data_IF_097930297133
#
_entry.id   IF_097930297133
#
_cell.length_a   1.000
_cell.length_b   1.000
_cell.length_c   1.000
_cell.angle_alpha   90.00
_cell.angle_beta   90.00
_cell.angle_gamma   90.00
#
_symmetry.space_group_name_H-M   'P 1'
#
loop_
_entity.id
_entity.type
_entity.pdbx_description
1 polymer ?
#
# COMPACT_ATOMS: atom_id res chain seq x y z
N UNK A 1 3.43 8.49 2.66
CA UNK A 1 2.70 8.76 3.71
C UNK A 1 2.35 6.95 4.17
N UNK A 2 2.48 7.04 5.57
CA UNK A 2 1.94 5.94 6.33
C UNK A 2 3.30 4.61 5.85
N UNK A 3 2.32 3.16 5.69
CA UNK A 3 2.67 1.86 6.00
C UNK A 3 3.19 1.47 4.30
N UNK A 4 4.31 1.04 3.76
CA UNK A 4 4.31 0.86 2.54
C UNK A 4 4.40 -1.03 2.81
N UNK A 5 4.53 -1.45 1.16
CA UNK A 5 4.99 -3.03 1.80
C UNK A 5 4.53 -4.13 2.26
N UNK A 6 3.51 -3.85 2.68
CA UNK A 6 2.02 -5.10 3.38
C UNK A 6 1.03 -5.56 3.04
N UNK A 7 1.93 -5.59 1.17
CA UNK A 7 0.57 -6.26 0.34
C UNK A 7 -0.41 -5.31 0.40
N UNK A 8 -1.22 -6.37 0.29
CA UNK A 8 -2.81 -6.09 0.34
C UNK A 8 -3.30 -5.28 1.95
N UNK A 9 -2.68 -4.78 2.98
CA UNK A 9 -2.32 -4.25 4.14
C UNK A 9 -1.99 -2.90 3.83
N UNK A 10 -1.21 -2.45 2.76
CA UNK A 10 -0.88 -1.28 2.82
C UNK A 10 -1.93 -0.23 2.82
N UNK A 11 -1.40 0.96 4.04
CA UNK A 11 -2.16 1.70 4.22
C UNK A 11 -1.36 3.00 3.40
N UNK A 12 -0.12 3.20 2.59
CA UNK A 12 0.42 3.53 2.04
C UNK A 12 -0.74 4.98 1.37
N UNK A 13 -0.45 6.49 1.37
CA UNK A 13 -1.10 7.00 0.95
C UNK A 13 0.24 8.20 -0.35
N UNK A 14 -0.60 8.90 -1.55
CA UNK A 14 0.48 10.05 -1.81
C UNK A 14 -0.07 11.40 -1.47
N UNK A 15 0.60 12.14 -1.12
CA UNK A 15 0.13 13.37 -0.26
C UNK A 15 1.13 14.23 -1.04
N UNK A 16 0.35 15.89 -1.36
CA UNK A 16 1.58 16.79 -1.87
C UNK A 16 1.55 17.89 -1.01
N UNK A 17 2.29 18.82 -0.92
CA UNK A 17 2.23 20.17 -0.75
C UNK A 17 3.02 20.78 -2.04
N UNK A 18 2.91 22.37 -1.72
CA UNK A 18 3.78 23.15 -2.85
C UNK A 18 4.73 24.57 -1.73
N UNK A 19 5.90 24.92 -2.16
CA UNK A 19 6.30 25.94 -1.54
C UNK A 19 6.04 27.09 -2.80
N UNK A 20 5.49 28.51 -2.10
CA UNK A 20 5.85 29.40 -2.82
C UNK A 20 6.80 30.57 -2.44
N UNK A 21 7.70 30.50 -1.81
CA UNK A 21 8.86 30.77 -1.03
C UNK A 21 10.00 30.67 -1.71
N UNK A 22 10.09 30.03 -2.59
CA UNK A 22 10.97 28.58 -3.27
C UNK A 22 11.31 27.27 -2.72
N UNK A 23 12.73 26.82 -3.76
CA UNK A 23 12.81 25.26 -3.53
C UNK A 23 13.20 25.16 -1.91
N UNK A 24 13.89 25.82 -1.27
CA UNK A 24 13.92 25.26 -0.10
C UNK A 24 12.30 25.52 0.94
N UNK A 25 11.36 25.36 0.82
CA UNK A 25 10.36 25.53 1.20
C UNK A 25 9.81 27.05 2.15
N UNK A 26 8.98 27.14 3.36
CA UNK A 26 8.50 25.79 3.73
C UNK A 26 7.46 24.98 2.66
N UNK A 27 7.09 23.97 2.48
CA UNK A 27 6.60 23.09 1.65
C UNK A 27 4.79 23.31 2.71
N UNK A 28 3.74 23.46 1.96
CA UNK A 28 2.67 23.58 2.82
C UNK A 28 1.48 22.51 1.87
N UNK A 29 0.42 22.22 2.79
CA UNK A 29 -0.33 21.63 1.91
C UNK A 29 -2.05 22.43 1.65
N UNK A 30 -2.60 22.55 0.99
CA UNK A 30 -4.19 23.42 0.75
C UNK A 30 -4.90 23.81 2.35
N UNK A 31 -4.60 23.43 2.99
CA UNK A 31 -4.83 24.04 4.14
C UNK A 31 -3.97 24.38 5.05
N UNK A 32 -2.83 24.56 4.46
CA UNK A 32 -1.47 25.13 5.46
C UNK A 32 -0.59 24.65 6.31
N UNK A 33 -0.96 23.17 6.01
CA UNK A 33 -0.70 22.28 6.89
C UNK A 33 0.96 22.49 6.97
N UNK A 34 2.39 21.92 7.32
CA UNK A 34 3.48 21.92 7.23
C UNK A 34 3.67 20.11 6.45
N UNK A 35 4.82 20.01 5.39
CA UNK A 35 4.89 18.77 5.62
C UNK A 35 5.61 18.49 6.19
N UNK A 36 6.59 19.40 7.04
CA UNK A 36 7.70 18.60 7.71
C UNK A 36 8.02 18.78 9.20
N UNK A 37 6.69 19.03 9.76
CA UNK A 37 6.27 18.55 11.17
C UNK A 37 4.84 17.96 11.26
N UNK A 38 5.51 16.55 12.07
CA UNK A 38 4.14 15.46 12.69
C UNK A 38 3.21 16.42 13.58
N UNK A 39 2.66 15.74 14.39
CA UNK A 39 1.27 16.26 14.75
C UNK A 39 0.57 17.84 14.50
N UNK A 40 0.35 17.25 13.49
CA UNK A 40 -0.78 18.93 12.82
C UNK A 40 -1.91 18.09 12.09
N UNK A 41 -2.01 16.84 11.86
CA UNK A 41 -3.59 16.43 11.67
C UNK A 41 -3.46 14.73 12.09
N UNK A 42 -4.72 14.09 12.01
CA UNK A 42 -4.96 12.54 12.88
C UNK A 42 -5.92 12.19 11.38
N UNK A 43 -4.95 11.27 11.01
CA UNK A 43 -5.73 10.48 9.80
C UNK A 43 -5.14 9.17 10.14
N UNK A 44 -6.16 8.04 9.50
CA UNK A 44 -6.38 6.73 9.80
C UNK A 44 -5.70 6.32 11.03
N UNK A 45 -6.59 7.09 12.09
CA UNK A 45 -5.85 6.36 13.73
C UNK A 45 -4.57 6.97 14.32
N UNK A 46 -3.87 8.02 12.85
CA UNK A 46 -2.16 8.07 13.51
C UNK A 46 -1.94 9.58 13.47
N UNK A 47 -1.06 10.44 14.10
CA UNK A 47 -0.73 11.58 13.82
C UNK A 47 -0.06 12.08 12.61
N UNK A 48 -0.01 12.76 11.97
CA UNK A 48 0.29 12.95 10.76
C UNK A 48 0.97 14.72 10.60
N UNK A 49 1.88 14.50 9.52
CA UNK A 49 2.28 15.64 8.87
C UNK A 49 1.10 15.96 8.03
N UNK A 50 1.02 17.31 7.99
CA UNK A 50 0.58 18.00 6.16
C UNK A 50 0.77 17.55 5.37
N UNK A 51 -0.47 17.52 4.19
CA UNK A 51 -0.40 17.05 2.96
C UNK A 51 -1.89 16.66 2.71
N UNK A 52 -2.15 17.19 1.55
CA UNK A 52 -3.30 17.24 0.67
C UNK A 52 -2.97 16.11 -0.16
N UNK A 53 -3.88 14.97 0.06
CA UNK A 53 -4.45 13.70 -0.48
C UNK A 53 -4.56 13.77 -2.28
N UNK A 54 -3.52 13.29 -2.88
CA UNK A 54 -3.39 13.23 -4.04
C UNK A 54 -4.40 11.63 -4.86
N UNK A 55 -3.65 11.04 -3.97
CA UNK A 55 -3.83 9.70 -4.08
C UNK A 55 -3.56 8.71 -2.47
N UNK A 56 -4.68 7.63 -2.55
CA UNK A 56 -5.13 6.42 -1.81
C UNK A 56 -5.47 5.27 -2.42
N UNK A 57 -5.49 4.13 -1.65
CA UNK A 57 -6.24 3.21 -2.26
C UNK A 57 -7.86 3.08 -2.70
N UNK A 58 -7.72 2.44 -4.01
CA UNK A 58 -9.21 2.53 -4.87
C UNK A 58 -8.98 1.45 -5.54
N UNK A 59 -10.00 0.87 -5.42
CA UNK A 59 -10.32 -0.74 -6.45
C UNK A 59 -9.31 -1.65 -6.09
N UNK A 60 -8.53 -2.28 -7.33
CA UNK A 60 -7.63 -2.90 -7.34
C UNK A 60 -5.85 -1.64 -7.01
N UNK A 61 -5.90 -0.37 -6.61
CA UNK A 61 -4.70 -0.50 -6.75
C UNK A 61 -4.67 -0.22 -5.02
N UNK A 62 -3.98 -0.94 -4.48
CA UNK A 62 -3.57 -0.74 -2.97
C UNK A 62 -2.69 -0.03 -2.95
N UNK A 63 -2.51 0.68 -1.54
CA UNK A 63 -1.50 1.38 -1.06
C UNK A 63 -0.51 1.87 -1.92
N UNK A 64 -0.88 3.19 -2.90
CA UNK A 64 0.34 3.95 -3.68
C UNK A 64 1.43 4.45 -3.07
N UNK A 65 2.26 4.47 -3.70
CA UNK A 65 3.56 4.99 -2.99
C UNK A 65 4.64 5.04 -4.05
N UNK A 66 5.95 5.48 -3.65
CA UNK A 66 7.38 5.85 -4.55
C UNK A 66 6.77 6.07 -5.84
N UNK A 67 6.69 8.00 -5.67
CA UNK A 67 6.25 8.39 -7.10
C UNK A 67 7.40 9.04 -7.94
N UNK A 68 6.73 9.10 -9.33
CA UNK A 68 7.78 10.20 -10.52
C UNK A 68 6.92 10.88 -11.02
N UNK A 69 7.69 11.88 -11.59
CA UNK A 69 6.37 12.25 -12.71
C UNK A 69 7.48 12.81 -13.69
N UNK A 70 6.88 12.06 -15.20
CA UNK A 70 7.66 12.33 -16.54
C UNK A 70 6.34 13.62 -17.35
N UNK A 71 7.10 14.32 -17.98
CA UNK A 71 6.64 14.65 -19.26
C UNK A 71 6.64 13.59 -20.39
N UNK A 72 5.45 13.11 -21.00
CA UNK A 72 5.65 12.76 -22.11
C UNK A 72 5.04 13.76 -23.10
N UNK A 73 5.74 13.48 -24.19
CA UNK A 73 5.47 13.91 -25.58
C UNK A 73 5.71 13.11 -26.93
N UNK A 74 4.40 12.79 -27.70
CA UNK A 74 4.47 12.28 -28.76
C UNK A 74 3.72 12.42 -29.87
N UNK A 75 3.69 12.26 -30.86
CA UNK A 75 2.38 13.05 -32.15
C UNK A 75 1.97 14.17 -32.04
N UNK A 76 2.81 15.34 -31.32
CA UNK A 76 2.19 16.88 -30.57
C UNK A 76 0.94 16.70 -29.53
N UNK A 77 1.14 15.62 -28.58
CA UNK A 77 0.52 14.99 -27.59
C UNK A 77 1.59 15.83 -26.97
N UNK A 78 1.24 16.69 -25.26
CA UNK A 78 1.94 16.57 -24.59
C UNK A 78 1.33 16.69 -23.08
N UNK A 79 2.02 15.64 -22.19
CA UNK A 79 1.14 14.72 -20.94
C UNK A 79 1.97 15.48 -19.85
N UNK A 80 1.48 15.07 -18.38
CA UNK A 80 2.16 15.40 -17.31
C UNK A 80 1.54 13.64 -17.00
N UNK A 81 2.45 12.73 -16.55
CA UNK A 81 2.08 11.92 -16.01
C UNK A 81 2.90 11.07 -14.78
N UNK A 82 1.91 11.25 -13.30
CA UNK A 82 2.50 10.44 -12.64
C UNK A 82 2.65 8.68 -12.30
N UNK A 83 3.94 8.69 -12.30
CA UNK A 83 4.23 6.74 -11.69
C UNK A 83 3.95 6.49 -10.60
N UNK A 84 3.39 6.00 -10.26
CA UNK A 84 3.32 4.99 -9.35
C UNK A 84 3.55 3.61 -8.87
N UNK A 85 4.02 3.03 -7.46
CA UNK A 85 4.33 1.56 -7.45
C UNK A 85 2.55 1.54 -6.68
N UNK A 86 1.88 0.00 -6.71
CA UNK A 86 0.96 0.16 -6.00
C UNK A 86 0.89 -1.76 -5.46
N UNK A 87 0.48 -2.36 -4.63
CA UNK A 87 -0.39 -3.93 -4.79
C UNK A 87 -1.67 -3.82 -5.31
N UNK A 88 -1.73 -4.45 -6.23
CA UNK A 88 -2.90 -5.23 -6.84
C UNK A 88 -3.82 -5.88 -6.09
N UNK A 89 -5.04 -5.61 -5.72
CA UNK A 89 -5.70 -6.01 -4.79
C UNK A 89 -5.87 -7.62 -5.90
N UNK A 90 -6.70 -7.39 -7.32
CA UNK A 90 -7.30 -8.52 -7.77
C UNK A 90 -6.15 -9.38 -8.24
N UNK A 91 -4.93 -8.80 -7.98
CA UNK A 91 -3.56 -10.17 -7.73
C UNK A 91 -2.99 -10.57 -6.36
N UNK A 92 -3.60 -10.40 -5.31
CA UNK A 92 -3.72 -10.68 -4.28
C UNK A 92 -2.45 -10.30 -3.69
N UNK A 93 -2.16 -8.44 -4.43
CA UNK A 93 -1.07 -7.60 -4.29
C UNK A 93 -0.07 -7.95 -3.95
N UNK A 94 0.09 -8.11 -5.40
CA UNK A 94 1.54 -8.34 -6.41
C UNK A 94 1.81 -6.83 -6.37
N UNK A 95 2.80 -6.84 -6.31
CA UNK A 95 3.66 -5.62 -6.18
C UNK A 95 3.36 -5.08 -8.47
N UNK A 96 3.16 -3.60 -8.53
CA UNK A 96 2.43 -3.71 -10.00
C UNK A 96 2.91 -1.54 -9.79
N UNK A 97 3.14 -1.36 -10.77
CA UNK A 97 3.86 0.05 -11.49
C UNK A 97 2.47 0.06 -12.31
N UNK A 98 1.91 1.63 -11.48
CA UNK A 98 0.81 2.23 -12.22
C UNK A 98 0.97 3.56 -12.92
N UNK A 99 0.60 3.92 -13.95
CA UNK A 99 0.37 5.47 -14.10
C UNK A 99 -0.93 6.11 -14.30
N UNK A 100 -0.82 7.47 -13.87
CA UNK A 100 -1.63 8.33 -14.14
C UNK A 100 -1.79 9.85 -14.66
N UNK A 101 -2.59 10.18 -15.74
CA UNK A 101 -2.43 11.68 -15.41
C UNK A 101 -2.47 12.50 -14.91
N UNK A 102 -1.62 13.55 -15.20
CA UNK A 102 -1.17 14.48 -13.64
C UNK A 102 -2.02 15.71 -14.26
N UNK A 103 -2.74 16.70 -13.92
CA UNK A 103 -3.16 17.87 -13.88
C UNK A 103 -3.01 18.75 -13.18
N UNK A 104 -3.47 20.06 -13.23
CA UNK A 104 -4.06 21.07 -12.17
C UNK A 104 -4.84 21.25 -11.91
N UNK A 105 -5.84 21.42 -10.83
CA UNK A 105 -7.01 22.54 -10.82
C UNK A 105 -6.43 23.74 -10.83
N UNK A 106 -7.74 24.90 -11.09
CA UNK A 106 -7.47 26.54 -11.35
C UNK A 106 -6.88 26.89 -10.14
N UNK A 107 -6.75 26.07 -8.94
CA UNK A 107 -6.05 26.90 -7.65
C UNK A 107 -4.40 26.31 -8.07
N UNK A 108 -3.50 26.14 -9.03
CA UNK A 108 -2.80 25.20 -9.33
C UNK A 108 -2.22 24.03 -8.46
N UNK A 109 -3.25 23.41 -7.95
CA UNK A 109 -2.95 21.72 -7.13
C UNK A 109 -3.05 21.03 -8.24
N UNK A 110 -2.16 19.98 -7.99
CA UNK A 110 -2.29 18.46 -8.86
C UNK A 110 -3.50 17.87 -8.63
N UNK A 111 -4.00 17.18 -9.53
CA UNK A 111 -4.86 16.10 -9.35
C UNK A 111 -4.71 15.21 -10.85
N UNK A 112 -4.76 13.78 -9.97
CA UNK A 112 -4.53 12.69 -11.11
C UNK A 112 -5.97 12.24 -11.65
N UNK A 113 -5.62 11.60 -13.11
CA UNK A 113 -6.59 11.24 -13.82
C UNK A 113 -7.30 9.69 -12.85
N UNK A 114 -8.71 9.17 -12.83
CA UNK A 114 -9.50 8.06 -12.40
C UNK A 114 -8.86 6.71 -13.04
N UNK A 115 -8.70 7.32 -14.12
CA UNK A 115 -8.48 6.20 -15.35
C UNK A 115 -7.14 5.81 -15.24
N UNK A 116 -6.43 4.48 -15.67
CA UNK A 116 -5.01 4.44 -16.00
C UNK A 116 -4.31 5.03 -17.71
N UNK A 117 -3.04 5.47 -16.79
CA UNK A 117 -2.35 5.77 -18.25
C UNK A 117 -1.73 4.39 -18.74
N UNK A 118 -2.31 4.42 -20.37
CA UNK A 118 -1.14 2.71 -21.02
C UNK A 118 0.39 3.61 -21.04
N UNK A 119 0.71 2.64 -19.78
CA UNK A 119 2.47 2.24 -20.32
C UNK A 119 2.95 2.14 -21.67
N UNK A 120 2.03 1.73 -22.15
CA UNK A 120 2.51 0.88 -23.68
C UNK A 120 3.20 2.46 -24.42
N UNK A 121 2.20 3.83 -24.27
CA UNK A 121 2.24 5.12 -24.74
C UNK A 121 3.65 5.57 -24.84
N UNK A 122 4.50 4.77 -23.48
CA UNK A 122 6.00 5.34 -23.43
C UNK A 122 6.85 4.18 -23.90
N UNK A 123 6.83 3.07 -24.08
CA UNK A 123 7.32 2.20 -24.13
C UNK A 123 7.17 1.37 -25.84
N UNK A 124 6.47 1.88 -26.51
CA UNK A 124 5.65 1.51 -27.49
C UNK A 124 5.54 -0.05 -27.86
N UNK A 125 5.14 -0.96 -26.81
CA UNK A 125 4.40 -1.79 -26.68
C UNK A 125 3.22 -2.16 -27.29
N UNK A 126 3.03 -3.40 -27.76
CA UNK A 126 1.64 -4.01 -28.14
C UNK A 126 0.81 -3.91 -26.40
N UNK A 127 0.13 -3.05 -26.05
CA UNK A 127 -1.15 -3.60 -24.89
C UNK A 127 -1.65 -4.60 -25.43
N UNK A 128 -1.55 -5.76 -25.93
CA UNK A 128 -1.92 -6.85 -25.72
C UNK A 128 -1.90 -7.66 -24.43
N UNK A 129 -2.86 -8.09 -23.44
CA UNK A 129 -2.38 -8.74 -22.27
C UNK A 129 -1.23 -9.61 -22.24
N UNK A 130 -0.07 -9.83 -22.17
CA UNK A 130 0.73 -10.59 -21.47
C UNK A 130 -0.14 -11.48 -20.60
N UNK A 131 -0.73 -12.50 -20.90
CA UNK A 131 -1.54 -12.93 -20.07
C UNK A 131 0.06 -14.37 -19.40
N UNK A 132 0.29 -14.15 -18.22
CA UNK A 132 2.01 -14.66 -17.25
C UNK A 132 0.30 -15.74 -17.58
N UNK A 133 1.27 -17.19 -17.63
CA UNK A 133 0.87 -18.24 -17.29
C UNK A 133 0.44 -18.19 -15.72
N UNK A 134 -1.25 -18.62 -15.89
CA UNK A 134 -1.17 -18.80 -14.16
C UNK A 134 -0.18 -19.79 -13.53
N UNK A 135 0.06 -19.85 -12.68
CA UNK A 135 1.39 -20.55 -11.80
C UNK A 135 0.32 -22.05 -11.68
N UNK A 136 0.80 -23.35 -12.53
CA UNK A 136 -0.34 -24.45 -11.96
C UNK A 136 0.28 -24.80 -10.37
N UNK A 137 -0.84 -25.04 -10.14
CA UNK A 137 -0.66 -25.54 -8.70
C UNK A 137 0.15 -26.66 -8.52
N UNK A 138 1.47 -26.58 -8.11
CA UNK A 138 2.20 -27.82 -7.15
C UNK A 138 1.79 -27.75 -6.46
N UNK A 139 1.17 -29.62 -6.87
CA UNK A 139 0.50 -30.73 -6.07
C UNK A 139 1.24 -30.32 -4.36
N UNK A 140 0.41 -30.02 -3.84
CA UNK A 140 1.02 -30.37 -2.71
C UNK A 140 1.73 -31.46 -1.81
N UNK A 141 3.23 -31.79 -2.14
CA UNK A 141 3.81 -33.08 -1.47
C UNK A 141 2.71 -33.93 -0.58
N UNK A 142 1.96 -35.12 -0.55
CA UNK A 142 1.03 -35.78 0.20
C UNK A 142 2.07 -36.50 1.25
N UNK A 143 2.24 -35.58 2.34
CA UNK A 143 3.14 -36.45 2.90
C UNK A 143 2.01 -36.99 4.38
N UNK A 144 1.73 -38.45 3.90
CA UNK A 144 0.97 -38.98 5.48
C UNK A 144 1.71 -39.49 6.30
N UNK A 145 1.27 -38.43 7.35
CA UNK A 145 1.25 -38.15 8.94
C UNK A 145 0.61 -39.55 9.29
N UNK A 146 1.68 -40.84 9.31
CA UNK A 146 1.15 -42.02 10.24
C UNK A 146 0.61 -41.65 11.48
N UNK A 147 -0.52 -42.09 12.18
CA UNK A 147 -1.17 -42.12 13.58
C UNK A 147 -0.21 -42.87 14.33
N UNK A 148 0.14 -42.46 15.14
CA UNK A 148 0.60 -43.46 16.57
C UNK A 148 -0.17 -44.00 17.27
N UNK A 149 -0.23 -45.32 17.12
CA UNK A 149 -1.10 -45.97 17.75
C UNK A 149 -1.02 -45.84 19.46
N UNK A 150 -1.82 -45.57 19.95
CA UNK A 150 -2.47 -45.97 20.88
C UNK A 150 -1.61 -47.08 22.21
N UNK A 151 -1.06 -46.82 22.75
CA UNK A 151 -0.06 -47.61 23.90
C UNK A 151 -0.93 -47.36 25.29
N UNK A 152 -1.43 -48.77 25.63
CA UNK A 152 -2.01 -48.56 26.52
C UNK A 152 -1.42 -47.65 27.85
N UNK A 153 -2.05 -46.61 28.53
CA UNK A 153 -1.46 -46.20 29.91
C UNK A 153 -1.44 -47.12 31.02
N UNK A 154 -0.62 -47.34 31.78
CA UNK A 154 -0.53 -47.86 32.82
C UNK A 154 -1.41 -46.84 33.91
N UNK A 155 -2.06 -47.31 34.72
CA UNK A 155 -2.55 -46.34 36.07
C UNK A 155 -1.66 -46.81 37.05
N UNK A 156 -1.09 -45.17 37.45
CA UNK A 156 -0.65 -45.35 38.48
C UNK A 156 -1.23 -43.69 39.38
N UNK A 157 -1.56 -44.18 40.76
CA UNK A 157 -2.60 -43.13 41.11
C UNK A 157 -0.89 -42.19 41.80
N UNK A 158 -0.96 -41.01 41.69
CA UNK A 158 -0.36 -40.19 42.74
C UNK A 158 -1.23 -38.84 43.22
N UNK A 159 -1.80 -39.13 44.69
CA UNK A 159 -2.75 -37.58 44.80
C UNK A 159 -1.87 -36.65 45.91
N UNK A 160 -2.25 -35.29 45.31
CA UNK A 160 -1.16 -34.80 46.11
C UNK A 160 -2.19 -33.34 45.63
N UNK A 161 -3.13 -32.68 46.43
CA UNK A 161 -3.27 -31.48 46.97
C UNK A 161 -3.43 -30.02 46.33
N UNK A 162 -4.29 -29.46 45.38
CA UNK A 162 -4.49 -28.44 45.56
C UNK A 162 -4.11 -27.19 45.93
N UNK A 163 -3.59 -26.30 46.11
CA UNK A 163 -3.40 -24.90 46.25
C UNK A 163 -3.66 -23.80 45.19
N UNK A 164 -4.92 -23.33 45.53
CA UNK A 164 -5.75 -22.01 44.54
C UNK A 164 -4.78 -20.96 45.40
N UNK A 165 -4.02 -19.69 44.56
CA UNK A 165 -3.33 -18.95 44.95
C UNK A 165 -3.92 -17.92 43.73
N UNK A 166 -4.80 -17.06 43.72
CA UNK A 166 -5.52 -16.15 43.35
C UNK A 166 -4.22 -14.93 42.76
N UNK A 167 -4.19 -14.18 41.94
CA UNK A 167 -3.13 -12.69 41.78
C UNK A 167 -4.47 -11.78 41.02
N UNK A 168 -4.50 -11.35 41.85
CA UNK A 168 -5.87 -9.93 41.23
C UNK A 168 -4.77 -8.49 40.87
N UNK A 169 -4.91 -8.13 40.10
CA UNK A 169 -4.14 -6.31 39.61
C UNK A 169 -5.05 -5.75 40.27
N UNK A 170 -4.65 -4.34 41.03
CA UNK A 170 -5.21 -3.41 40.30
C UNK A 170 -4.38 -1.97 40.27
N UNK A 171 -5.23 -1.16 39.43
CA UNK A 171 -5.02 0.11 39.28
C UNK A 171 -3.32 0.30 38.51
#
# INVERSE_FOLDING_TARGET
WFECCLSVCSTSQIRVGRSTTGIRGPYVDKTGLALDRRFQQFVNGVDAAGGTLLMESEGRYIGPSSTGVLNYESGGVSKMVLSFFFNDGDEGGLAKLGARELSFDSSGWPVVSSEPWDLCDLTGCDSGRVVLPSPSPVAAPTTAVATPSVGKARTSSVSQTRKFTNYFRPA
#
